data_IF_956680204630
#
_entry.id   IF_956680204630
#
_cell.length_a   1.000
_cell.length_b   1.000
_cell.length_c   1.000
_cell.angle_alpha   90.00
_cell.angle_beta   90.00
_cell.angle_gamma   90.00
#
_symmetry.space_group_name_H-M   'P 1'
#
loop_
_entity.id
_entity.type
_entity.pdbx_description
1 polymer ?
#
# COMPACT_ATOMS: atom_id res chain seq x y z
N UNK A 1 4.03 -31.18 18.63
CA UNK A 1 3.38 -31.65 17.59
C UNK A 1 2.34 -31.00 16.91
N UNK A 2 2.45 -31.22 15.70
CA UNK A 2 0.61 -31.12 14.73
C UNK A 2 0.46 -31.39 14.54
N UNK A 3 -1.15 -30.30 14.70
CA UNK A 3 -2.65 -30.64 15.32
C UNK A 3 -3.80 -30.72 14.07
N UNK A 4 -3.12 -31.03 13.06
CA UNK A 4 -3.70 -31.10 11.81
C UNK A 4 -2.92 -31.35 10.38
N UNK A 5 -3.31 -31.32 9.35
CA UNK A 5 -2.84 -31.15 7.75
C UNK A 5 -2.19 -30.18 7.69
N UNK A 6 -0.89 -30.00 6.99
CA UNK A 6 -0.37 -28.89 6.14
C UNK A 6 -1.01 -28.22 4.77
N UNK A 7 -1.88 -27.31 5.08
CA UNK A 7 -2.14 -26.73 3.90
C UNK A 7 -1.48 -26.09 2.90
N UNK A 8 -1.06 -26.08 1.63
CA UNK A 8 -0.34 -25.34 0.80
C UNK A 8 -1.08 -24.77 0.00
N UNK A 9 -0.80 -23.27 0.09
CA UNK A 9 -1.31 -22.16 -1.11
C UNK A 9 -0.50 -21.70 -1.54
N UNK A 10 -0.68 -21.60 -2.88
CA UNK A 10 0.04 -21.07 -3.83
C UNK A 10 -0.65 -19.41 -4.37
N UNK A 11 0.43 -18.29 -4.36
CA UNK A 11 -0.05 -17.21 -4.57
C UNK A 11 0.42 -16.99 -6.03
N UNK A 12 -0.98 -16.89 -7.24
CA UNK A 12 -1.00 -17.17 -8.03
C UNK A 12 -0.29 -15.74 -9.59
N UNK A 13 -0.54 -14.65 -8.51
CA UNK A 13 -0.84 -13.31 -9.40
C UNK A 13 -1.03 -11.99 -8.52
N UNK A 14 -0.19 -10.80 -8.07
CA UNK A 14 -0.80 -9.39 -7.54
C UNK A 14 -2.06 -9.35 -9.16
N UNK A 15 -2.97 -8.44 -8.16
CA UNK A 15 -4.06 -7.69 -9.00
C UNK A 15 -4.35 -6.34 -8.05
N UNK A 16 -4.34 -5.25 -8.67
CA UNK A 16 -4.70 -4.17 -8.39
C UNK A 16 -5.82 -3.35 -9.45
N UNK A 17 -6.99 -3.39 -8.98
CA UNK A 17 -8.26 -2.92 -9.46
C UNK A 17 -8.51 -1.19 -9.41
N UNK A 18 -8.09 -0.51 -10.39
CA UNK A 18 -8.24 1.24 -10.00
C UNK A 18 -9.75 1.50 -10.64
N UNK A 19 -9.97 1.14 -9.16
CA UNK A 19 -11.79 1.65 -9.73
C UNK A 19 -11.36 3.52 -9.53
N UNK A 20 -10.63 3.96 -8.98
CA UNK A 20 -10.91 5.38 -9.08
C UNK A 20 -10.59 6.17 -10.27
N UNK A 21 -10.59 5.22 -11.72
CA UNK A 21 -9.47 5.99 -12.67
C UNK A 21 -11.35 5.34 -13.61
N UNK A 22 -12.37 4.92 -12.93
CA UNK A 22 -13.85 4.35 -13.93
C UNK A 22 -14.36 5.66 -13.68
N UNK A 23 -14.68 6.26 -15.28
CA UNK A 23 -15.92 7.49 -15.20
C UNK A 23 -17.11 7.39 -14.59
N UNK A 24 -17.41 5.74 -15.16
CA UNK A 24 -19.18 5.28 -14.05
C UNK A 24 -18.57 3.99 -13.44
N UNK A 25 -19.48 4.02 -12.08
CA UNK A 25 -19.29 2.88 -10.79
C UNK A 25 -20.40 3.03 -10.50
N UNK A 26 -21.07 2.07 -10.25
CA UNK A 26 -22.58 1.64 -9.56
C UNK A 26 -23.04 2.27 -8.39
N UNK A 27 -23.92 3.07 -8.35
CA UNK A 27 -24.16 3.71 -6.92
C UNK A 27 -24.44 2.49 -5.72
N UNK A 28 -24.28 3.00 -4.66
CA UNK A 28 -24.72 2.13 -3.52
C UNK A 28 -23.20 0.79 -3.05
N UNK A 29 -22.38 0.74 -4.34
CA UNK A 29 -21.46 -0.29 -4.51
C UNK A 29 -19.77 0.15 -3.93
N UNK A 30 -19.57 0.20 -2.95
CA UNK A 30 -18.19 0.32 -2.34
C UNK A 30 -17.70 -1.21 -2.55
N UNK A 31 -16.07 -1.33 -2.76
CA UNK A 31 -15.09 -2.50 -3.21
C UNK A 31 -14.12 -2.51 -2.20
N UNK A 32 -13.45 -3.26 -1.28
CA UNK A 32 -12.64 -3.60 -0.11
C UNK A 32 -11.81 -4.65 -0.14
N UNK A 33 -10.24 -4.11 0.37
CA UNK A 33 -9.45 -5.01 0.56
C UNK A 33 -8.80 -6.02 -0.67
N UNK A 34 -8.84 -7.31 -0.40
CA UNK A 34 -8.56 -7.86 -1.94
C UNK A 34 -9.33 -8.15 -3.03
N UNK A 35 -10.41 -7.32 -3.05
CA UNK A 35 -11.28 -7.37 -3.97
C UNK A 35 -10.97 -6.13 -4.80
N UNK A 36 -9.95 -5.47 -3.90
CA UNK A 36 -9.55 -4.04 -4.78
C UNK A 36 -8.31 -3.92 -4.94
N UNK A 37 -7.24 -4.73 -4.14
CA UNK A 37 -5.74 -4.74 -4.50
C UNK A 37 -5.58 -6.14 -3.27
N UNK A 38 -5.04 -6.94 -3.67
CA UNK A 38 -4.52 -8.20 -3.43
C UNK A 38 -3.39 -8.28 -4.14
N UNK A 39 -2.10 -7.98 -3.43
CA UNK A 39 -0.74 -8.36 -3.69
C UNK A 39 -0.22 -9.32 -2.57
N UNK A 40 1.29 -9.83 -3.34
CA UNK A 40 1.99 -10.40 -2.18
C UNK A 40 2.34 -10.42 -1.00
N UNK A 41 1.75 -11.71 -0.05
CA UNK A 41 1.66 -11.17 1.31
C UNK A 41 2.94 -10.87 1.92
N UNK A 42 4.17 -10.72 1.15
CA UNK A 42 6.05 -11.09 1.47
C UNK A 42 5.34 -9.97 3.24
N UNK A 43 5.26 -8.57 2.74
CA UNK A 43 5.12 -7.65 3.90
C UNK A 43 4.09 -7.62 4.98
N UNK A 44 2.98 -8.55 4.41
CA UNK A 44 2.00 -8.63 5.76
C UNK A 44 0.99 -7.74 6.38
N UNK A 45 1.35 -6.63 5.01
CA UNK A 45 0.48 -5.10 5.26
C UNK A 45 -1.23 -5.47 4.99
N UNK A 46 -1.63 -6.79 4.17
CA UNK A 46 -3.50 -6.64 3.92
C UNK A 46 -3.97 -6.81 5.02
N UNK A 47 -3.54 -6.84 6.43
CA UNK A 47 -4.76 -6.54 7.40
C UNK A 47 -4.90 -5.08 7.79
N UNK A 48 -3.94 -4.43 7.92
CA UNK A 48 -3.23 -3.34 7.80
C UNK A 48 -4.34 -2.40 6.73
N UNK A 49 -4.06 -2.15 5.39
CA UNK A 49 -4.41 -1.87 4.52
C UNK A 49 -5.76 -1.56 4.68
N UNK A 50 -6.47 -3.17 4.70
CA UNK A 50 -8.26 -3.20 4.93
C UNK A 50 -8.77 -2.61 6.22
N UNK A 51 -7.75 -2.35 7.15
CA UNK A 51 -8.42 -1.45 8.41
C UNK A 51 -8.29 0.33 8.17
N UNK A 52 -7.16 0.47 7.18
CA UNK A 52 -6.82 1.67 6.89
C UNK A 52 -8.09 2.39 5.59
N UNK A 53 -8.48 0.94 4.86
CA UNK A 53 -9.63 1.34 3.93
C UNK A 53 -10.94 1.11 4.44
N UNK A 54 -10.99 0.54 5.87
CA UNK A 54 -12.22 0.87 6.76
C UNK A 54 -12.45 2.49 7.21
N UNK A 55 -11.27 2.72 7.68
CA UNK A 55 -11.04 4.33 8.29
C UNK A 55 -11.89 5.35 7.29
N UNK A 56 -11.01 5.14 5.83
CA UNK A 56 -11.62 5.99 5.20
C UNK A 56 -12.87 5.93 4.04
N UNK A 57 -13.54 4.35 4.64
CA UNK A 57 -14.75 4.57 4.09
C UNK A 57 -15.85 5.36 5.06
N UNK A 58 -15.31 5.12 6.84
CA UNK A 58 -16.12 5.97 7.31
C UNK A 58 -15.96 7.36 7.59
N UNK A 59 -15.18 7.56 7.25
CA UNK A 59 -14.59 9.47 7.18
C UNK A 59 -15.32 10.17 6.13
N UNK A 60 -15.66 8.73 4.78
CA UNK A 60 -16.28 9.60 3.60
C UNK A 60 -17.95 9.45 4.08
N UNK A 61 -18.41 8.96 4.72
CA UNK A 61 -19.56 8.30 5.18
C UNK A 61 -20.34 9.38 6.18
N UNK A 62 -19.11 9.61 7.36
CA UNK A 62 -19.44 10.32 8.05
C UNK A 62 -19.12 12.47 7.17
N UNK A 63 -18.72 12.68 6.45
CA UNK A 63 -18.71 13.67 5.45
C UNK A 63 -20.12 13.91 4.98
N UNK A 64 -20.27 12.85 4.11
CA UNK A 64 -21.51 12.78 3.82
C UNK A 64 -22.80 12.74 4.66
N UNK A 65 -23.15 11.85 5.12
CA UNK A 65 -23.83 12.74 6.19
C UNK A 65 -24.38 14.16 6.60
N UNK A 66 -23.07 14.53 7.10
CA UNK A 66 -23.12 16.40 7.38
C UNK A 66 -23.41 17.27 5.81
N UNK A 67 -23.17 16.27 5.24
CA UNK A 67 -23.21 17.56 4.00
C UNK A 67 -25.62 17.73 3.22
N UNK A 68 -26.06 16.52 4.12
CA UNK A 68 -27.41 16.47 3.47
C UNK A 68 -27.42 15.33 2.16
N UNK A 69 -26.86 15.22 1.68
CA UNK A 69 -26.44 13.99 0.26
C UNK A 69 -27.02 13.03 0.37
N UNK A 70 -27.68 12.50 0.09
CA UNK A 70 -27.77 10.57 -0.52
C UNK A 70 -26.40 9.93 -0.58
N UNK A 71 -26.23 9.25 0.42
CA UNK A 71 -24.79 8.47 0.90
C UNK A 71 -24.68 7.52 -0.33
N UNK A 72 -26.05 7.02 -0.90
CA UNK A 72 -25.31 5.65 -2.32
C UNK A 72 -25.00 6.26 -3.34
N UNK A 73 -25.73 7.52 -3.32
CA UNK A 73 -24.93 8.22 -4.89
C UNK A 73 -23.66 9.04 -4.82
N UNK A 74 -23.04 9.39 -3.77
CA UNK A 74 -21.96 10.10 -3.32
C UNK A 74 -20.93 9.71 -2.82
N UNK A 75 -20.52 8.53 -2.64
CA UNK A 75 -19.66 7.33 -1.92
C UNK A 75 -18.30 7.05 -2.45
N UNK A 76 -18.97 6.39 -3.82
CA UNK A 76 -17.96 5.74 -4.55
C UNK A 76 -16.65 6.43 -4.53
N UNK A 77 -17.02 7.62 -5.47
CA UNK A 77 -15.23 8.46 -6.05
C UNK A 77 -14.71 8.69 -5.02
N UNK A 78 -15.23 9.60 -3.89
CA UNK A 78 -14.29 10.24 -2.66
C UNK A 78 -13.41 8.85 -2.15
N UNK A 79 -14.36 7.63 -2.19
CA UNK A 79 -13.78 6.77 -1.35
C UNK A 79 -12.59 5.78 -2.12
N UNK A 80 -12.82 5.84 -3.30
CA UNK A 80 -11.70 4.93 -3.71
C UNK A 80 -10.73 5.92 -4.41
N UNK A 81 -10.57 7.28 -4.35
CA UNK A 81 -9.74 8.05 -4.53
C UNK A 81 -8.87 8.33 -3.26
N UNK A 82 -9.62 8.31 -2.06
CA UNK A 82 -8.43 8.31 -1.16
C UNK A 82 -8.00 6.93 -0.64
N UNK A 83 -8.51 5.87 -0.87
CA UNK A 83 -7.96 4.46 -0.76
C UNK A 83 -7.02 4.49 -2.01
N UNK A 84 -7.26 4.83 -2.97
CA UNK A 84 -5.65 4.68 -3.86
C UNK A 84 -4.79 5.20 -3.46
N UNK A 85 -4.61 5.98 -2.13
CA UNK A 85 -3.12 6.88 -2.03
C UNK A 85 -2.82 5.59 -1.26
N UNK A 86 -3.55 5.14 -0.38
CA UNK A 86 -3.39 4.09 0.52
C UNK A 86 -2.52 2.52 -0.45
N UNK A 87 -3.02 2.37 -0.93
CA UNK A 87 -3.08 1.27 -1.92
C UNK A 87 -2.21 1.64 -2.46
N UNK A 88 -1.43 2.38 -3.39
CA UNK A 88 -0.48 2.44 -3.98
C UNK A 88 0.86 2.64 -3.46
N UNK A 89 1.13 2.89 -2.16
CA UNK A 89 2.24 2.34 -1.51
C UNK A 89 2.37 0.86 -1.34
N UNK A 90 1.21 0.33 -0.67
CA UNK A 90 1.45 -0.74 -0.35
C UNK A 90 1.53 -1.67 -1.73
N UNK A 91 1.16 -1.19 -3.10
CA UNK A 91 1.18 -1.81 -4.15
C UNK A 91 3.10 -1.89 -4.73
N UNK A 92 3.62 -0.79 -4.78
CA UNK A 92 4.76 -0.48 -5.15
C UNK A 92 5.74 -0.66 -4.42
N UNK A 93 5.58 -1.39 -2.96
CA UNK A 93 6.36 -2.02 -1.95
C UNK A 93 6.08 -3.51 -2.06
N UNK A 94 5.30 -3.87 -2.52
CA UNK A 94 4.79 -5.45 -2.80
C UNK A 94 5.32 -5.89 -3.97
N UNK A 95 5.52 -5.07 -5.30
CA UNK A 95 5.23 -4.93 -7.01
C UNK A 95 7.10 -5.01 -6.67
N UNK A 96 7.55 -4.04 -6.05
CA UNK A 96 8.98 -4.11 -5.74
C UNK A 96 9.76 -5.27 -5.51
N UNK A 97 9.60 -5.80 -4.95
CA UNK A 97 9.86 -7.17 -4.55
C UNK A 97 9.96 -8.39 -5.52
N UNK A 98 8.46 -8.21 -6.31
CA UNK A 98 8.09 -9.28 -7.06
C UNK A 98 8.90 -9.18 -8.01
N UNK A 99 9.56 -7.98 -8.76
CA UNK A 99 9.85 -7.96 -9.81
C UNK A 99 11.84 -8.06 -9.67
N UNK A 100 12.14 -8.40 -8.50
CA UNK A 100 13.34 -8.49 -8.19
C UNK A 100 13.76 -9.60 -9.03
N UNK A 101 12.80 -10.60 -9.41
CA UNK A 101 12.46 -11.91 -9.88
C UNK A 101 12.50 -11.97 -11.48
N UNK A 102 13.26 -12.37 -12.06
CA UNK A 102 13.14 -12.16 -13.54
C UNK A 102 12.19 -12.96 -14.54
N UNK A 103 11.61 -13.99 -13.57
CA UNK A 103 10.01 -14.47 -14.02
C UNK A 103 9.03 -14.09 -13.43
N UNK A 104 9.29 -12.68 -12.65
CA UNK A 104 7.77 -11.99 -12.57
C UNK A 104 7.28 -11.36 -14.01
N UNK A 105 6.20 -11.38 -14.52
CA UNK A 105 5.54 -10.88 -15.68
C UNK A 105 4.82 -9.89 -15.08
N UNK A 106 4.46 -8.95 -15.87
CA UNK A 106 4.13 -7.68 -15.67
C UNK A 106 4.70 -6.68 -16.55
N UNK A 107 4.03 -4.89 -15.94
CA UNK A 107 4.62 -3.88 -16.59
C UNK A 107 5.26 -3.48 -15.01
N UNK A 108 7.13 -3.46 -15.20
CA UNK A 108 7.37 -2.93 -14.32
C UNK A 108 7.44 -1.60 -14.04
N UNK A 109 7.26 -1.06 -12.39
CA UNK A 109 7.13 0.41 -12.85
C UNK A 109 8.34 1.38 -12.49
N UNK A 110 7.84 2.30 -13.02
CA UNK A 110 9.20 3.10 -13.96
C UNK A 110 10.27 4.02 -12.72
N UNK A 111 9.89 3.69 -11.58
CA UNK A 111 10.52 4.03 -10.45
C UNK A 111 11.30 2.93 -9.53
N UNK A 112 10.95 1.96 -10.34
CA UNK A 112 11.52 0.26 -9.89
C UNK A 112 13.34 0.73 -9.77
N UNK A 113 13.41 1.49 -10.45
CA UNK A 113 15.41 0.98 -10.00
C UNK A 113 15.97 2.09 -9.23
N UNK A 114 15.26 3.57 -9.13
CA UNK A 114 15.11 3.93 -8.20
C UNK A 114 15.12 4.04 -6.63
N UNK A 115 13.97 3.52 -6.78
CA UNK A 115 12.80 3.04 -5.55
C UNK A 115 13.86 1.99 -4.54
N UNK A 116 14.08 0.56 -5.34
CA UNK A 116 14.85 -0.43 -5.31
C UNK A 116 16.31 0.34 -4.54
N UNK A 117 17.35 1.05 -5.42
CA UNK A 117 18.45 1.93 -5.19
C UNK A 117 18.68 2.55 -3.68
N UNK A 118 17.41 3.19 -3.36
CA UNK A 118 17.22 3.83 -2.34
C UNK A 118 16.92 3.09 -1.23
N UNK A 119 15.77 2.23 -1.44
CA UNK A 119 15.68 0.98 -0.08
C UNK A 119 16.99 0.33 0.14
N UNK A 120 17.77 -0.42 -1.08
CA UNK A 120 18.64 -0.86 -0.82
C UNK A 120 20.02 0.22 0.23
N UNK A 121 20.10 1.21 0.24
CA UNK A 121 20.80 2.51 0.75
C UNK A 121 20.49 2.30 2.51
N UNK A 122 19.09 2.82 2.17
CA UNK A 122 18.06 2.52 3.59
C UNK A 122 18.59 1.63 4.58
N UNK A 123 18.31 0.54 4.11
CA UNK A 123 18.97 -1.10 4.41
C UNK A 123 20.61 -1.39 5.04
N UNK A 124 21.23 -0.37 4.10
CA UNK A 124 22.54 -0.75 4.32
C UNK A 124 23.45 0.38 4.85
N UNK A 125 22.93 1.35 5.70
CA UNK A 125 22.98 2.40 6.54
C UNK A 125 23.39 1.88 7.61
N UNK A 126 23.23 1.27 8.22
CA UNK A 126 23.14 0.39 9.40
C UNK A 126 22.74 1.58 10.79
N UNK A 127 22.29 2.36 10.60
CA UNK A 127 21.54 3.52 11.30
C UNK A 127 20.02 3.55 11.75
N UNK A 128 20.02 2.83 13.06
CA UNK A 128 18.74 2.36 14.24
C UNK A 128 17.54 3.52 13.82
N UNK A 129 17.96 4.78 13.85
CA UNK A 129 16.74 6.07 13.42
C UNK A 129 16.40 5.84 12.01
N UNK A 130 17.45 5.45 11.02
CA UNK A 130 16.90 4.80 9.61
C UNK A 130 15.84 3.96 9.83
N UNK A 131 16.97 2.92 9.86
CA UNK A 131 15.81 1.90 10.14
C UNK A 131 14.24 1.87 10.98
N UNK A 132 14.28 2.49 12.07
CA UNK A 132 13.01 2.86 13.26
C UNK A 132 12.03 3.33 12.07
N UNK A 133 12.84 4.39 11.50
CA UNK A 133 11.78 5.07 10.17
C UNK A 133 11.73 4.65 9.59
N UNK A 134 12.04 3.48 8.59
CA UNK A 134 11.64 2.38 7.32
C UNK A 134 10.99 1.90 8.05
N UNK A 135 11.13 1.28 9.24
CA UNK A 135 9.87 0.67 9.48
C UNK A 135 8.07 1.40 10.05
N UNK A 136 8.31 2.08 10.73
CA UNK A 136 7.33 3.07 10.72
C UNK A 136 6.66 2.94 9.09
N UNK A 137 7.44 3.82 8.40
CA UNK A 137 6.60 3.64 6.87
C UNK A 137 6.25 2.57 6.86
N UNK A 138 7.12 1.74 6.09
CA UNK A 138 6.55 0.07 6.15
C UNK A 138 5.13 0.10 6.94
N UNK A 139 4.78 0.43 7.96
CA UNK A 139 3.75 0.07 8.75
C UNK A 139 2.48 0.83 8.60
N UNK A 140 3.17 1.87 8.01
CA UNK A 140 2.25 3.03 7.11
C UNK A 140 1.57 4.19 8.48
N UNK A 141 2.56 3.49 9.40
CA UNK A 141 2.73 4.81 10.91
C UNK A 141 2.64 6.18 10.63
N UNK A 142 3.54 6.44 9.14
CA UNK A 142 3.87 7.41 8.81
C UNK A 142 4.21 7.37 7.50
N UNK A 143 4.16 8.55 6.50
CA UNK A 143 4.18 8.68 4.85
C UNK A 143 5.48 8.60 4.28
N UNK A 144 5.60 8.20 3.01
CA UNK A 144 7.29 7.57 2.41
C UNK A 144 8.01 8.88 2.55
N UNK A 145 7.41 10.13 2.75
CA UNK A 145 8.32 11.26 2.22
C UNK A 145 9.03 11.33 3.76
N UNK A 146 8.68 10.59 4.92
CA UNK A 146 9.53 11.10 6.09
C UNK A 146 11.18 10.23 5.88
N UNK A 147 10.86 9.66 4.94
CA UNK A 147 12.40 9.35 4.43
C UNK A 147 13.40 9.75 3.73
N UNK A 148 12.81 10.78 3.14
CA UNK A 148 13.46 11.76 2.83
C UNK A 148 13.51 13.02 2.95
N UNK A 149 13.49 13.28 4.49
CA UNK A 149 13.59 14.85 4.87
C UNK A 149 15.43 14.46 5.25
N UNK A 150 15.83 15.81 4.87
CA UNK A 150 17.28 16.18 5.11
C UNK A 150 17.95 15.05 6.26
N UNK A 151 17.36 15.23 6.89
CA UNK A 151 18.01 14.76 8.47
C UNK A 151 18.39 13.08 7.90
N UNK A 152 16.84 12.49 7.31
CA UNK A 152 16.74 11.09 6.95
C UNK A 152 18.30 10.51 5.83
N UNK A 153 18.27 12.19 4.88
CA UNK A 153 18.81 11.33 3.80
C UNK A 153 20.67 11.77 4.47
N UNK A 154 20.77 13.04 4.99
CA UNK A 154 22.17 12.79 5.82
C UNK A 154 22.22 11.46 6.67
N UNK A 155 21.83 10.97 7.18
CA UNK A 155 22.17 9.55 8.36
C UNK A 155 22.41 8.34 7.20
N UNK A 156 21.19 8.63 5.76
CA UNK A 156 21.52 7.30 4.88
C UNK A 156 22.59 7.35 3.99
N UNK A 157 23.08 8.63 3.62
CA UNK A 157 24.37 8.55 2.88
C UNK A 157 25.40 9.13 3.68
N UNK A 158 25.82 9.70 4.72
CA UNK A 158 26.68 10.65 5.06
C UNK A 158 27.30 10.11 6.54
N UNK A 159 26.56 9.18 7.00
CA UNK A 159 26.74 9.02 8.97
C UNK A 159 27.32 7.33 8.15
N UNK A 160 28.52 7.29 7.88
CA UNK A 160 29.38 5.60 8.01
C UNK A 160 30.70 6.16 9.00
#
# INVERSE_FOLDING_TARGET
>A
KLVGEIHSFKFKKAIRRHFEELKKFPEGLVVLGDAVCRANPFFGQGITVAALEALALEKNLKKISRSGDSIPMAIARPFFKDIAKILDVSWEMAVGEDFKYRTTKGRRPVTFALTRWFKDKVMASNDPEVAKQFYRVMHFAEPPTKLLTPKMLYRTFMKH
#
